data_IF_078031071870
#
_entry.id   IF_078031071870
#
_cell.length_a   1.000
_cell.length_b   1.000
_cell.length_c   1.000
_cell.angle_alpha   90.00
_cell.angle_beta   90.00
_cell.angle_gamma   90.00
#
_symmetry.space_group_name_H-M   'P 1'
#
loop_
_entity.id
_entity.type
_entity.pdbx_description
1 polymer ?
#
# COMPACT_ATOMS: atom_id res chain seq x y z
N UNK A 1 -54.78 -17.34 40.73
CA UNK A 1 -55.73 -15.82 40.85
C UNK A 1 -55.45 -15.64 39.32
N UNK A 2 -55.70 -16.45 38.04
CA UNK A 2 -57.22 -15.79 37.11
C UNK A 2 -57.08 -14.90 36.97
N UNK A 3 -57.29 -14.46 35.41
CA UNK A 3 -57.71 -13.38 34.55
C UNK A 3 -56.72 -12.63 33.78
N UNK A 4 -56.33 -12.92 33.07
CA UNK A 4 -55.28 -13.06 31.33
C UNK A 4 -55.71 -13.83 30.55
N UNK A 5 -56.63 -14.49 30.36
CA UNK A 5 -56.94 -15.88 29.21
C UNK A 5 -57.97 -15.41 28.73
N UNK A 6 -58.48 -14.83 28.15
CA UNK A 6 -59.94 -13.98 27.38
C UNK A 6 -59.94 -12.77 26.29
N UNK A 7 -58.66 -12.36 25.37
CA UNK A 7 -58.41 -11.89 24.15
C UNK A 7 -57.70 -12.17 23.31
N UNK A 8 -57.98 -13.67 22.96
CA UNK A 8 -57.11 -14.54 21.51
C UNK A 8 -58.15 -15.30 21.11
N UNK A 9 -59.39 -14.70 20.61
CA UNK A 9 -59.85 -15.41 19.23
C UNK A 9 -61.40 -14.17 18.83
N UNK A 10 -60.64 -13.63 17.88
CA UNK A 10 -61.70 -13.52 16.65
C UNK A 10 -59.92 -12.40 15.91
N UNK A 11 -59.67 -13.28 15.15
CA UNK A 11 -58.62 -12.93 13.87
C UNK A 11 -59.01 -13.39 12.49
N UNK A 12 -60.27 -12.91 11.75
CA UNK A 12 -60.97 -13.95 10.86
C UNK A 12 -59.95 -14.00 9.69
N UNK A 13 -60.14 -15.70 9.53
CA UNK A 13 -59.04 -16.12 8.69
C UNK A 13 -59.87 -15.81 7.04
N UNK A 14 -59.19 -14.23 6.63
CA UNK A 14 -59.39 -14.47 5.13
C UNK A 14 -58.32 -14.51 4.54
N UNK A 15 -58.67 -16.05 3.05
CA UNK A 15 -57.45 -16.50 2.49
C UNK A 15 -56.57 -15.67 2.04
N UNK A 16 -55.36 -15.83 2.18
CA UNK A 16 -54.53 -15.63 1.34
C UNK A 16 -54.20 -15.53 0.01
N UNK A 17 -55.44 -16.67 -0.60
CA UNK A 17 -55.45 -16.86 -2.08
C UNK A 17 -55.88 -15.80 -2.58
N UNK A 18 -56.74 -15.00 -1.89
CA UNK A 18 -57.34 -13.52 -2.87
C UNK A 18 -56.33 -12.46 -3.33
N UNK A 19 -54.98 -12.69 -2.16
CA UNK A 19 -54.51 -11.30 -2.05
C UNK A 19 -53.03 -12.26 -3.38
N UNK A 20 -53.08 -13.15 -3.56
CA UNK A 20 -51.70 -13.46 -4.64
C UNK A 20 -52.78 -13.61 -6.05
N UNK A 21 -53.77 -13.92 -5.90
CA UNK A 21 -54.56 -14.04 -7.38
C UNK A 21 -54.60 -12.35 -8.21
N UNK A 22 -54.72 -11.69 -7.23
CA UNK A 22 -54.36 -9.58 -7.66
C UNK A 22 -53.16 -9.74 -8.02
N UNK A 23 -52.56 -9.72 -7.11
CA UNK A 23 -50.99 -9.77 -7.76
C UNK A 23 -50.44 -10.24 -8.98
N UNK A 24 -50.43 -11.54 -9.62
CA UNK A 24 -50.47 -12.00 -10.31
C UNK A 24 -51.52 -11.84 -11.92
N UNK A 25 -52.69 -10.93 -11.61
CA UNK A 25 -53.44 -10.20 -12.57
C UNK A 25 -52.76 -8.77 -12.89
N UNK A 26 -52.21 -8.19 -11.91
CA UNK A 26 -51.81 -7.27 -11.67
C UNK A 26 -50.48 -7.26 -12.75
N UNK A 27 -49.58 -8.38 -12.64
CA UNK A 27 -48.29 -8.60 -13.29
C UNK A 27 -48.55 -8.47 -14.68
N UNK A 28 -49.83 -9.29 -15.15
CA UNK A 28 -50.38 -9.86 -16.76
C UNK A 28 -50.83 -8.53 -17.49
N UNK A 29 -51.04 -7.34 -17.09
CA UNK A 29 -52.09 -6.33 -17.46
C UNK A 29 -50.72 -5.83 -17.98
N UNK A 30 -49.39 -5.25 -17.06
CA UNK A 30 -48.33 -4.78 -17.20
C UNK A 30 -47.61 -4.82 -18.70
N UNK A 31 -47.63 -6.00 -19.13
CA UNK A 31 -47.18 -6.70 -20.36
C UNK A 31 -47.63 -6.03 -21.66
N UNK A 32 -48.16 -5.17 -21.92
CA UNK A 32 -48.81 -4.44 -23.18
C UNK A 32 -48.80 -2.72 -23.53
N UNK A 33 -47.98 -2.37 -22.52
CA UNK A 33 -47.42 -0.61 -23.23
C UNK A 33 -46.52 -0.89 -23.50
N UNK A 34 -45.84 -0.55 -24.56
CA UNK A 34 -44.38 -0.25 -25.00
C UNK A 34 -44.02 0.50 -24.37
N UNK A 35 -43.39 0.04 -22.95
CA UNK A 35 -42.58 1.04 -22.38
C UNK A 35 -41.17 0.80 -22.93
N UNK A 36 -40.58 2.18 -23.74
CA UNK A 36 -39.79 1.93 -24.52
C UNK A 36 -38.70 1.56 -23.06
N UNK A 37 -37.45 0.40 -23.64
CA UNK A 37 -36.56 -0.09 -22.47
C UNK A 37 -35.41 0.92 -22.22
N UNK A 38 -35.79 1.90 -21.47
CA UNK A 38 -34.70 2.05 -21.47
C UNK A 38 -33.67 1.66 -21.41
N UNK A 39 -32.09 1.23 -21.64
CA UNK A 39 -31.55 0.46 -21.08
C UNK A 39 -31.22 0.49 -19.52
N UNK A 40 -31.23 -0.57 -18.98
CA UNK A 40 -30.99 -0.78 -17.31
C UNK A 40 -29.10 -0.30 -17.34
N UNK A 41 -29.28 0.72 -16.68
CA UNK A 41 -27.58 1.02 -16.50
C UNK A 41 -26.88 0.21 -15.92
N UNK A 42 -25.78 0.09 -16.46
CA UNK A 42 -24.80 -1.10 -15.96
C UNK A 42 -24.05 -0.35 -14.52
N UNK A 43 -24.06 -0.99 -13.57
CA UNK A 43 -23.66 -0.27 -12.02
C UNK A 43 -22.51 0.31 -12.48
N UNK A 44 -21.47 0.14 -13.35
CA UNK A 44 -20.56 1.33 -13.87
C UNK A 44 -20.78 2.58 -14.81
N UNK A 45 -22.37 2.37 -15.48
CA UNK A 45 -22.85 3.60 -15.35
C UNK A 45 -23.35 4.67 -14.71
N UNK A 46 -24.10 3.82 -14.05
CA UNK A 46 -24.68 4.53 -12.76
C UNK A 46 -23.47 5.39 -11.78
N UNK A 47 -22.36 4.45 -11.75
CA UNK A 47 -21.35 5.26 -11.12
C UNK A 47 -20.17 6.82 -11.69
N UNK A 48 -20.36 6.38 -13.12
CA UNK A 48 -19.87 7.40 -13.92
C UNK A 48 -20.14 8.72 -14.10
N UNK A 49 -21.81 8.42 -14.04
CA UNK A 49 -23.26 9.50 -13.94
C UNK A 49 -23.23 10.12 -12.94
N UNK A 50 -22.60 10.25 -11.87
CA UNK A 50 -22.16 11.25 -10.56
C UNK A 50 -21.01 11.66 -10.60
N UNK A 51 -20.40 11.96 -12.37
CA UNK A 51 -18.97 12.34 -12.38
C UNK A 51 -19.33 13.63 -13.58
N UNK A 52 -18.74 14.86 -13.23
CA UNK A 52 -19.20 15.41 -15.11
C UNK A 52 -18.05 14.98 -16.12
N UNK A 53 -18.44 14.87 -17.37
CA UNK A 53 -17.27 14.60 -18.88
C UNK A 53 -16.11 15.25 -18.65
N UNK A 54 -16.31 15.81 -18.28
CA UNK A 54 -14.68 16.77 -17.84
C UNK A 54 -13.78 16.21 -16.99
N UNK A 55 -14.42 15.67 -15.76
CA UNK A 55 -13.85 14.82 -15.21
C UNK A 55 -13.21 13.73 -15.18
N UNK A 56 -14.15 12.68 -15.85
CA UNK A 56 -14.30 11.93 -16.61
C UNK A 56 -12.85 11.93 -17.69
N UNK A 57 -12.52 12.95 -18.72
CA UNK A 57 -11.86 13.01 -19.56
C UNK A 57 -10.70 13.25 -18.83
N UNK A 58 -10.26 14.30 -18.01
CA UNK A 58 -9.26 14.89 -16.96
C UNK A 58 -8.48 13.08 -16.24
N UNK A 59 -9.52 12.22 -15.84
CA UNK A 59 -8.94 11.46 -15.22
C UNK A 59 -8.55 10.46 -16.14
N UNK A 60 -9.01 10.17 -17.35
CA UNK A 60 -8.39 9.04 -18.54
C UNK A 60 -7.08 9.82 -19.17
N UNK A 61 -6.87 11.12 -19.36
CA UNK A 61 -6.07 11.52 -19.67
C UNK A 61 -4.49 11.87 -18.55
N UNK A 62 -4.97 12.03 -17.27
CA UNK A 62 -3.97 11.69 -16.63
C UNK A 62 -3.16 10.19 -16.33
N UNK A 63 -4.30 9.47 -16.69
CA UNK A 63 -4.44 7.50 -16.67
C UNK A 63 -3.30 7.52 -18.04
N UNK A 64 -3.66 8.08 -18.94
CA UNK A 64 -3.01 7.74 -20.17
C UNK A 64 -1.72 8.63 -20.18
N UNK A 65 -1.38 9.73 -19.37
CA UNK A 65 0.06 10.16 -19.21
C UNK A 65 0.84 9.63 -19.09
N UNK A 66 -0.13 9.28 -17.46
CA UNK A 66 1.08 8.08 -16.87
C UNK A 66 1.42 6.68 -17.15
N UNK A 67 1.10 6.60 -17.94
CA UNK A 67 1.33 4.66 -18.59
C UNK A 67 2.79 4.81 -19.08
N UNK A 68 3.55 6.27 -19.66
CA UNK A 68 4.60 6.34 -19.70
C UNK A 68 5.03 5.09 -21.16
N UNK A 69 6.38 4.65 -20.50
CA UNK A 69 6.73 3.31 -21.36
C UNK A 69 5.72 2.16 -21.87
N UNK A 70 5.21 1.98 -20.79
CA UNK A 70 4.04 0.70 -21.04
C UNK A 70 3.31 1.15 -22.32
N UNK A 71 2.98 2.67 -22.60
CA UNK A 71 2.23 2.30 -24.26
C UNK A 71 2.68 1.79 -25.01
N UNK A 72 3.91 0.95 -25.15
CA UNK A 72 4.39 0.43 -26.10
C UNK A 72 4.36 -1.35 -26.06
N UNK A 73 3.79 -1.44 -25.03
CA UNK A 73 3.59 -2.86 -24.64
C UNK A 73 1.55 -3.09 -25.22
N UNK A 74 1.91 -4.21 -25.35
CA UNK A 74 0.63 -4.73 -26.43
C UNK A 74 -0.33 -4.52 -25.18
N UNK A 75 -1.47 -4.14 -25.95
CA UNK A 75 -2.99 -3.84 -25.11
C UNK A 75 -3.29 -4.69 -23.61
N UNK A 76 -3.16 -5.77 -24.27
CA UNK A 76 -3.54 -6.96 -23.20
C UNK A 76 -3.59 -6.98 -22.15
N UNK A 77 -1.61 -6.71 -21.95
CA UNK A 77 -0.54 -7.23 -20.88
C UNK A 77 -1.30 -5.46 -19.83
N UNK A 78 -1.22 -4.01 -20.79
CA UNK A 78 -1.26 -3.21 -20.14
C UNK A 78 -2.57 -3.23 -18.55
N UNK A 79 -3.39 -3.35 -18.60
CA UNK A 79 -4.38 -3.68 -17.23
C UNK A 79 -3.48 -4.39 -16.49
N UNK A 80 -3.03 -5.21 -16.20
CA UNK A 80 -2.40 -6.27 -15.23
C UNK A 80 -1.23 -5.52 -14.96
N UNK A 81 -0.53 -4.96 -15.76
CA UNK A 81 0.67 -4.51 -15.00
C UNK A 81 0.42 -2.65 -14.49
N UNK A 82 -0.92 -1.90 -14.75
CA UNK A 82 -1.32 -1.20 -13.88
C UNK A 82 -1.44 -1.68 -12.59
N UNK A 83 -2.68 -3.25 -12.50
CA UNK A 83 -2.79 -3.19 -11.24
C UNK A 83 -1.24 -3.74 -10.17
N UNK A 84 -0.36 -3.73 -10.96
CA UNK A 84 1.16 -3.91 -10.33
C UNK A 84 1.60 -2.76 -9.94
N UNK A 85 0.87 -1.45 -10.51
CA UNK A 85 1.45 0.05 -10.70
C UNK A 85 2.59 0.20 -10.87
N UNK A 86 3.08 -0.28 -11.78
CA UNK A 86 4.07 -0.38 -12.75
C UNK A 86 4.45 0.94 -13.36
N UNK A 87 3.48 1.50 -13.50
CA UNK A 87 3.58 3.01 -13.81
C UNK A 87 3.49 4.10 -12.72
N UNK A 88 3.47 3.58 -11.92
CA UNK A 88 3.98 4.44 -10.58
C UNK A 88 4.76 3.57 -9.30
N UNK A 89 6.16 3.52 -9.62
CA UNK A 89 7.05 2.92 -9.37
C UNK A 89 7.43 3.60 -7.57
N UNK A 90 6.84 4.39 -7.31
CA UNK A 90 7.56 5.09 -5.72
C UNK A 90 7.21 4.01 -4.65
N UNK A 91 6.17 3.46 -4.21
CA UNK A 91 5.63 2.34 -3.65
C UNK A 91 6.85 1.58 -3.75
N UNK A 92 7.48 0.54 -4.71
CA UNK A 92 7.86 -0.61 -4.94
C UNK A 92 9.50 -0.03 -3.90
N UNK A 93 9.99 1.19 -4.77
CA UNK A 93 11.22 1.56 -4.16
C UNK A 93 11.36 2.10 -2.30
N UNK A 94 9.93 2.67 -2.30
CA UNK A 94 10.06 2.99 -0.82
C UNK A 94 10.19 1.63 0.04
N UNK A 95 9.73 0.70 -0.56
CA UNK A 95 9.21 -0.79 0.32
C UNK A 95 10.43 -1.67 -0.09
N UNK A 96 11.30 -1.49 -1.19
CA UNK A 96 12.48 -1.94 -1.50
C UNK A 96 13.96 -1.43 -1.09
N UNK A 97 14.01 0.02 -0.53
CA UNK A 97 14.71 0.65 -0.16
C UNK A 97 15.88 0.47 1.59
N UNK A 98 14.92 0.10 2.04
CA UNK A 98 14.79 -0.89 3.56
C UNK A 98 15.54 -2.08 3.68
N UNK A 99 15.20 -2.57 2.50
CA UNK A 99 15.76 -3.74 2.25
C UNK A 99 17.38 -3.68 1.92
N UNK A 100 17.33 -3.42 1.19
CA UNK A 100 18.92 -2.85 0.42
C UNK A 100 19.79 -2.15 1.64
N UNK A 101 18.85 -1.75 3.07
CA UNK A 101 20.04 -0.87 3.91
C UNK A 101 20.09 -2.81 4.90
N UNK A 102 19.42 -3.13 5.30
CA UNK A 102 19.59 -4.72 6.02
C UNK A 102 20.62 -5.32 5.35
N UNK A 103 20.52 -5.55 4.21
CA UNK A 103 21.37 -6.51 3.16
C UNK A 103 22.53 -6.18 3.03
N UNK A 104 22.99 -4.85 3.35
CA UNK A 104 23.96 -4.31 2.83
C UNK A 104 25.20 -4.13 4.18
N UNK A 105 24.00 -3.79 5.02
CA UNK A 105 24.90 -3.40 6.40
C UNK A 105 24.54 -5.11 7.02
N UNK A 106 24.11 -6.17 6.52
CA UNK A 106 24.23 -7.49 7.33
C UNK A 106 25.46 -7.69 6.27
N UNK A 107 26.16 -7.76 5.31
CA UNK A 107 26.67 -7.96 4.15
C UNK A 107 28.21 -7.52 5.15
N UNK A 108 27.80 -6.33 5.35
CA UNK A 108 29.22 -5.33 6.42
C UNK A 108 29.75 -5.69 7.13
N UNK A 109 28.76 -6.88 8.18
CA UNK A 109 28.48 -7.33 9.15
C UNK A 109 29.56 -8.54 9.40
N UNK A 110 29.36 -9.09 8.12
CA UNK A 110 30.07 -10.81 7.93
C UNK A 110 31.22 -10.59 6.96
N UNK A 111 31.37 -9.42 6.64
CA UNK A 111 32.66 -9.15 5.03
C UNK A 111 31.92 -9.81 4.40
N UNK A 112 31.03 -10.28 3.82
CA UNK A 112 29.85 -10.80 2.82
C UNK A 112 30.55 -10.72 1.48
N UNK A 113 31.48 -11.74 0.30
CA UNK A 113 31.96 -10.76 -0.78
C UNK A 113 30.19 -10.18 -1.43
N UNK A 114 30.83 -9.45 -2.19
CA UNK A 114 30.03 -8.30 -3.29
C UNK A 114 29.00 -9.13 -4.23
N UNK A 115 29.15 -10.47 -4.28
CA UNK A 115 28.35 -11.09 -5.63
C UNK A 115 27.20 -11.67 -4.55
N UNK A 116 27.41 -12.12 -3.45
CA UNK A 116 26.51 -12.86 -1.92
C UNK A 116 25.30 -11.15 -2.07
N UNK A 117 25.99 -10.03 -2.12
CA UNK A 117 25.21 -8.78 -1.69
C UNK A 117 24.18 -8.68 -2.95
N UNK A 118 24.72 -8.41 -4.05
CA UNK A 118 24.48 -8.33 -4.91
C UNK A 118 23.14 -9.16 -5.73
N UNK A 119 23.33 -10.58 -5.47
CA UNK A 119 22.21 -11.71 -5.49
C UNK A 119 21.15 -11.39 -4.61
N UNK A 120 21.04 -11.28 -3.50
CA UNK A 120 20.23 -10.77 -2.56
C UNK A 120 19.66 -9.38 -2.83
N UNK A 121 20.15 -8.42 -3.02
CA UNK A 121 19.52 -7.49 -3.48
C UNK A 121 18.74 -7.30 -5.12
N UNK A 122 19.38 -8.19 -5.76
CA UNK A 122 18.68 -8.71 -6.82
C UNK A 122 17.19 -9.20 -6.43
N UNK A 123 17.32 -10.19 -5.65
CA UNK A 123 16.65 -11.39 -5.36
C UNK A 123 14.71 -10.28 -4.79
N UNK A 124 15.41 -9.52 -3.80
CA UNK A 124 14.46 -8.37 -3.28
C UNK A 124 13.73 -7.64 -4.24
N UNK A 125 14.80 -6.92 -5.28
CA UNK A 125 14.00 -6.06 -6.04
C UNK A 125 13.01 -6.75 -7.00
N UNK A 126 13.37 -8.35 -7.40
CA UNK A 126 11.89 -9.04 -8.16
C UNK A 126 10.89 -9.41 -7.21
N UNK A 127 11.60 -9.69 -6.06
CA UNK A 127 10.05 -10.25 -4.67
C UNK A 127 9.38 -8.84 -4.43
N UNK A 128 10.32 -7.68 -4.47
CA UNK A 128 9.74 -6.44 -3.90
C UNK A 128 8.50 -5.73 -4.90
N UNK A 129 9.05 -6.08 -6.24
CA UNK A 129 8.26 -5.38 -7.61
C UNK A 129 6.90 -6.23 -7.02
N UNK A 130 7.08 -7.45 -7.32
CA UNK A 130 5.77 -8.98 -7.10
C UNK A 130 5.12 -8.68 -6.12
N UNK A 131 5.50 -8.39 -5.45
CA UNK A 131 4.48 -8.50 -3.94
C UNK A 131 3.84 -7.37 -3.62
N UNK A 132 4.91 -6.21 -3.92
CA UNK A 132 3.74 -4.79 -4.03
C UNK A 132 3.06 -4.82 -4.98
N UNK A 133 3.15 -5.60 -6.18
CA UNK A 133 1.87 -5.88 -7.29
C UNK A 133 1.05 -6.63 -6.70
N UNK A 134 1.22 -7.57 -6.09
CA UNK A 134 0.15 -8.55 -5.33
C UNK A 134 -0.67 -7.37 -4.30
N UNK A 135 -0.52 -6.84 -3.45
CA UNK A 135 -0.65 -5.65 -2.41
C UNK A 135 -1.94 -5.07 -3.17
N UNK A 136 -1.12 -4.32 -4.65
CA UNK A 136 -2.24 -3.37 -5.06
C UNK A 136 -3.16 -3.92 -5.94
N UNK A 137 -3.17 -5.19 -6.06
CA UNK A 137 -4.18 -5.90 -6.94
C UNK A 137 -5.29 -6.45 -6.22
N UNK A 138 -4.94 -6.53 -4.83
CA UNK A 138 -5.85 -7.19 -3.19
C UNK A 138 -6.56 -6.04 -3.03
N UNK A 139 -5.56 -4.62 -3.10
CA UNK A 139 -6.39 -3.40 -2.89
C UNK A 139 -7.27 -3.11 -3.72
N UNK A 140 -7.13 -3.01 -4.78
CA UNK A 140 -8.22 -2.86 -6.11
C UNK A 140 -9.43 -3.98 -5.49
N UNK A 141 -9.03 -5.21 -5.81
CA UNK A 141 -10.12 -5.89 -5.66
C UNK A 141 -10.78 -6.09 -4.15
N UNK A 142 -10.87 -5.40 -3.13
CA UNK A 142 -11.08 -5.17 -2.05
C UNK A 142 -11.95 -3.61 -1.94
N UNK A 143 -11.24 -2.67 -2.75
CA UNK A 143 -11.66 -1.71 -2.69
C UNK A 143 -12.37 -1.09 -4.31
N UNK A 144 -13.02 -2.33 -4.65
CA UNK A 144 -13.57 -1.93 -5.96
C UNK A 144 -14.57 -0.75 -6.78
N UNK A 145 -15.24 -1.27 -5.04
CA UNK A 145 -17.15 -0.43 -4.81
C UNK A 145 -16.82 0.93 -3.99
N UNK A 146 -15.71 1.09 -3.75
CA UNK A 146 -15.16 2.45 -2.86
C UNK A 146 -14.56 3.51 -4.37
N UNK A 147 -13.60 2.83 -4.67
CA UNK A 147 -13.23 3.26 -6.35
C UNK A 147 -14.14 4.40 -7.60
N UNK A 148 -14.98 3.52 -7.33
CA UNK A 148 -16.11 3.59 -7.94
C UNK A 148 -16.90 5.13 -7.55
N UNK A 149 -16.82 5.87 -6.70
CA UNK A 149 -16.84 7.16 -5.98
C UNK A 149 -16.23 8.37 -6.25
N UNK A 150 -14.97 8.05 -6.89
CA UNK A 150 -13.79 8.90 -6.81
C UNK A 150 -13.32 9.06 -8.16
N UNK A 151 -13.50 9.93 -9.02
CA UNK A 151 -12.80 10.16 -10.28
C UNK A 151 -11.54 9.82 -10.72
N UNK A 152 -10.71 9.94 -10.31
CA UNK A 152 -9.40 9.75 -10.00
C UNK A 152 -9.10 7.80 -10.33
N UNK A 153 -9.83 7.01 -9.11
CA UNK A 153 -10.26 5.88 -9.37
C UNK A 153 -10.64 5.08 -9.70
N UNK A 154 -11.69 5.47 -10.79
CA UNK A 154 -12.59 4.90 -11.99
C UNK A 154 -11.79 4.74 -12.65
N UNK A 155 -10.90 4.77 -13.40
CA UNK A 155 -9.72 4.47 -14.61
C UNK A 155 -9.10 3.06 -14.17
N UNK A 156 -8.97 2.61 -12.59
CA UNK A 156 -8.35 1.27 -11.95
C UNK A 156 -9.05 0.45 -13.06
N UNK A 157 -7.80 -0.74 -13.30
CA UNK A 157 -8.58 -1.89 -13.75
C UNK A 157 -9.74 -2.62 -13.72
N UNK A 158 -9.60 -2.63 -12.79
CA UNK A 158 -11.10 -3.67 -11.95
C UNK A 158 -12.20 -2.69 -12.15
N UNK A 159 -12.05 -1.57 -11.56
CA UNK A 159 -12.92 -0.40 -11.46
C UNK A 159 -13.71 0.13 -13.21
N UNK A 160 -12.84 0.15 -13.87
CA UNK A 160 -13.14 0.32 -15.43
C UNK A 160 -13.62 -0.99 -16.09
N UNK A 161 -13.80 -2.12 -15.45
CA UNK A 161 -13.93 -3.41 -15.96
C UNK A 161 -13.37 -3.67 -17.24
N UNK A 162 -11.87 -3.38 -17.07
CA UNK A 162 -10.84 -3.92 -18.77
C UNK A 162 -10.19 -5.00 -17.72
N UNK A 163 -9.97 -5.23 -16.73
CA UNK A 163 -9.90 -6.75 -15.72
C UNK A 163 -11.54 -7.12 -15.19
N UNK A 164 -11.74 -8.16 -15.35
CA UNK A 164 -12.51 -8.76 -14.49
C UNK A 164 -12.01 -9.23 -13.26
N UNK A 165 -13.22 -9.53 -11.87
CA UNK A 165 -12.87 -10.14 -10.70
C UNK A 165 -12.15 -11.07 -10.59
N UNK A 166 -12.34 -12.54 -11.43
CA UNK A 166 -11.69 -13.82 -11.23
C UNK A 166 -10.42 -13.40 -12.13
N UNK A 167 -10.43 -12.24 -13.14
CA UNK A 167 -8.59 -12.36 -13.29
C UNK A 167 -7.92 -12.09 -12.81
N UNK A 168 -8.56 -11.06 -12.26
CA UNK A 168 -7.63 -10.11 -11.12
C UNK A 168 -6.91 -10.90 -10.28
N UNK A 169 -8.02 -11.97 -9.79
CA UNK A 169 -7.39 -13.03 -8.65
C UNK A 169 -6.56 -13.67 -9.28
N UNK A 170 -7.07 -14.33 -10.55
CA UNK A 170 -5.86 -15.40 -11.43
C UNK A 170 -4.65 -14.65 -11.47
N UNK A 171 -4.62 -12.60 -11.55
CA UNK A 171 -3.26 -12.54 -12.08
C UNK A 171 -2.51 -12.48 -10.36
N UNK A 172 -3.30 -12.41 -10.13
CA UNK A 172 -2.80 -12.54 -8.08
C UNK A 172 -2.12 -13.95 -7.64
N UNK A 173 -2.95 -14.92 -8.20
CA UNK A 173 -2.33 -15.91 -8.08
C UNK A 173 -0.58 -16.36 -8.65
N UNK A 174 -0.71 -15.66 -9.74
CA UNK A 174 0.85 -15.69 -10.76
C UNK A 174 1.49 -15.02 -9.74
N UNK A 175 1.14 -13.55 -9.31
CA UNK A 175 2.13 -12.84 -8.34
C UNK A 175 2.36 -13.64 -6.93
N UNK A 176 1.68 -14.24 -6.51
CA UNK A 176 2.04 -15.02 -5.33
C UNK A 176 2.66 -16.19 -5.56
N UNK A 177 2.84 -16.92 -6.74
CA UNK A 177 3.91 -17.97 -7.02
C UNK A 177 5.09 -17.58 -7.34
N UNK A 178 5.21 -16.69 -7.68
CA UNK A 178 6.35 -15.95 -8.56
C UNK A 178 7.17 -15.18 -7.09
N UNK A 179 6.20 -14.61 -5.83
CA UNK A 179 6.70 -14.05 -4.68
C UNK A 179 7.15 -15.34 -3.93
N UNK A 180 6.97 -16.39 -4.31
CA UNK A 180 6.73 -17.67 -3.24
C UNK A 180 8.24 -18.42 -3.68
N UNK A 181 8.24 -18.12 -5.48
CA UNK A 181 9.90 -18.83 -6.10
C UNK A 181 10.75 -18.03 -5.76
N UNK A 182 11.08 -16.84 -5.36
CA UNK A 182 12.10 -15.73 -5.11
C UNK A 182 12.00 -15.97 -3.45
N UNK A 183 11.21 -16.58 -2.54
CA UNK A 183 11.18 -16.48 -1.43
C UNK A 183 11.99 -17.78 -0.91
N UNK A 184 11.71 -18.85 -1.91
CA UNK A 184 12.07 -20.54 -1.69
C UNK A 184 13.63 -20.08 -2.57
N UNK A 185 13.99 -19.31 -3.08
CA UNK A 185 15.58 -19.21 -3.87
C UNK A 185 16.68 -18.08 -2.71
N UNK A 186 15.96 -18.12 -1.48
CA UNK A 186 16.46 -17.33 -0.55
C UNK A 186 17.14 -18.48 0.63
N UNK A 187 17.82 -18.10 1.60
CA UNK A 187 17.82 -18.79 2.85
C UNK A 187 16.69 -19.50 3.43
N UNK A 188 16.76 -20.81 4.30
CA UNK A 188 15.20 -20.78 4.70
C UNK A 188 14.77 -20.36 5.53
N UNK A 189 15.64 -19.55 6.56
CA UNK A 189 15.20 -18.47 7.86
C UNK A 189 14.33 -17.39 7.35
N UNK A 190 14.79 -16.82 5.91
CA UNK A 190 13.46 -16.07 5.53
C UNK A 190 12.15 -16.82 5.12
N UNK A 191 12.13 -17.41 5.12
CA UNK A 191 11.03 -18.37 4.93
C UNK A 191 9.82 -17.95 6.25
N UNK A 192 10.17 -18.38 7.21
CA UNK A 192 9.87 -18.21 8.52
C UNK A 192 9.30 -16.71 9.02
N UNK A 193 10.53 -15.59 8.17
CA UNK A 193 10.22 -14.49 8.41
C UNK A 193 9.18 -13.87 7.36
N UNK A 194 8.78 -14.00 6.37
CA UNK A 194 8.10 -14.25 5.29
C UNK A 194 6.53 -14.22 5.60
N UNK A 195 6.80 -15.49 6.07
CA UNK A 195 5.39 -16.46 6.73
C UNK A 195 5.22 -15.47 7.69
N UNK A 196 5.82 -14.89 8.75
CA UNK A 196 5.13 -14.20 9.54
C UNK A 196 4.71 -12.70 9.13
N UNK A 197 5.38 -12.24 8.32
CA UNK A 197 4.83 -11.24 7.80
C UNK A 197 2.88 -10.95 7.28
N UNK A 198 2.76 -11.97 7.36
CA UNK A 198 1.39 -12.23 6.18
C UNK A 198 0.04 -12.23 6.82
N UNK A 199 0.04 -11.85 7.93
CA UNK A 199 -0.92 -11.56 9.02
C UNK A 199 -1.15 -10.18 8.97
N UNK A 200 0.02 -9.60 9.31
CA UNK A 200 0.11 -7.69 9.26
C UNK A 200 -0.34 -7.24 7.48
N UNK A 201 0.34 -7.78 6.99
CA UNK A 201 -0.19 -7.73 5.04
C UNK A 201 -1.62 -7.63 5.09
N UNK A 202 -1.94 -9.24 5.42
CA UNK A 202 -3.94 -8.81 5.10
C UNK A 202 -4.63 -8.41 5.92
N UNK A 203 -4.48 -7.88 7.24
CA UNK A 203 -4.77 -7.00 8.03
C UNK A 203 -4.68 -5.48 8.10
N UNK A 204 -3.95 -5.30 7.19
CA UNK A 204 -3.83 -3.72 6.68
C UNK A 204 -4.65 -2.81 6.54
N UNK A 205 -5.17 -4.03 5.70
CA UNK A 205 -6.06 -3.19 4.59
C UNK A 205 -7.93 -2.63 5.65
N UNK A 206 -7.94 -3.59 6.78
CA UNK A 206 -9.15 -3.50 7.98
C UNK A 206 -8.71 -2.35 8.64
N UNK A 207 -7.18 -1.64 8.82
CA UNK A 207 -7.19 -1.05 9.71
C UNK A 207 -7.97 0.35 9.68
N UNK A 208 -7.75 1.14 8.36
CA UNK A 208 -8.72 1.98 7.73
C UNK A 208 -10.15 2.02 8.22
N UNK A 209 -11.08 1.22 8.15
CA UNK A 209 -12.06 0.93 9.37
C UNK A 209 -12.61 1.10 10.48
N UNK A 210 -11.64 0.93 11.14
CA UNK A 210 -11.79 0.93 12.53
C UNK A 210 -10.57 1.87 13.46
N UNK A 211 -9.41 2.11 12.92
CA UNK A 211 -8.55 3.03 13.69
C UNK A 211 -7.68 4.18 12.95
N UNK A 212 -7.68 5.23 13.34
CA UNK A 212 -6.88 6.45 13.09
C UNK A 212 -5.18 6.18 12.51
N UNK A 213 -5.43 4.90 12.57
CA UNK A 213 -3.33 4.75 12.70
C UNK A 213 -3.32 3.78 11.67
N UNK A 214 -3.56 3.18 10.59
CA UNK A 214 -3.67 2.44 9.61
C UNK A 214 -2.26 2.89 8.67
N UNK A 215 -1.69 3.76 8.71
CA UNK A 215 -0.52 4.08 8.26
C UNK A 215 0.60 3.52 9.35
N UNK A 216 0.50 3.85 10.69
CA UNK A 216 1.30 2.57 11.41
C UNK A 216 1.68 1.23 11.37
N UNK A 217 0.15 0.51 10.48
CA UNK A 217 0.23 -0.83 10.67
C UNK A 217 0.78 -1.42 8.63
N UNK A 218 0.70 -0.07 8.18
CA UNK A 218 1.42 0.22 6.76
C UNK A 218 2.82 -0.08 6.87
N UNK A 219 3.07 0.78 7.75
CA UNK A 219 5.07 1.32 8.13
C UNK A 219 5.72 -0.37 8.77
N UNK A 220 4.76 -1.16 9.24
CA UNK A 220 4.90 -2.44 9.94
C UNK A 220 5.61 -3.06 8.96
N UNK A 221 4.55 -3.43 7.48
CA UNK A 221 4.74 -4.23 6.37
C UNK A 221 6.13 -3.75 5.60
N UNK A 222 6.28 -2.73 5.35
CA UNK A 222 7.23 -1.67 4.48
C UNK A 222 8.58 -1.70 5.68
N UNK A 223 8.85 -1.82 6.85
CA UNK A 223 9.90 -2.20 7.33
C UNK A 223 10.61 -3.86 7.54
N UNK A 224 9.47 -4.39 7.10
CA UNK A 224 9.82 -6.09 7.52
C UNK A 224 11.18 -6.48 6.74
N UNK A 225 11.11 -6.04 5.50
CA UNK A 225 12.39 -6.16 4.74
C UNK A 225 13.64 -5.78 5.64
N UNK A 226 14.19 -5.14 6.78
CA UNK A 226 14.77 -4.86 7.66
C UNK A 226 15.17 -5.86 8.43
N UNK A 227 14.24 -6.82 8.84
CA UNK A 227 14.40 -8.48 9.44
C UNK A 227 15.00 -9.16 8.13
N UNK A 228 14.71 -9.32 7.64
CA UNK A 228 15.05 -10.33 6.12
C UNK A 228 15.99 -9.92 5.99
N UNK A 229 16.88 -8.87 5.28
CA UNK A 229 18.07 -8.43 5.11
C UNK A 229 19.37 -9.18 5.75
N UNK A 230 19.08 -9.45 7.13
CA UNK A 230 20.10 -10.72 7.46
C UNK A 230 20.11 -11.75 7.05
N UNK A 231 19.39 -12.82 7.24
CA UNK A 231 19.69 -14.16 6.93
C UNK A 231 19.41 -14.43 5.26
N UNK A 232 19.12 -13.08 4.40
CA UNK A 232 19.11 -13.24 3.38
C UNK A 232 20.74 -13.42 2.89
N UNK A 233 21.66 -12.94 3.21
CA UNK A 233 23.21 -12.90 3.02
C UNK A 233 24.17 -14.24 4.10
N UNK A 234 23.03 -14.80 4.41
CA UNK A 234 23.96 -16.06 5.19
C UNK A 234 24.21 -15.34 6.74
N UNK A 235 23.71 -14.50 6.93
CA UNK A 235 24.32 -13.73 8.09
C UNK A 235 22.98 -14.08 9.57
N UNK A 236 23.67 -14.36 10.53
CA UNK A 236 22.74 -14.34 12.05
C UNK A 236 21.92 -13.32 12.28
N UNK A 237 20.61 -13.14 12.49
CA UNK A 237 19.51 -12.03 12.67
C UNK A 237 19.77 -11.76 14.05
N UNK A 238 21.14 -10.30 13.68
CA UNK A 238 20.89 -9.78 14.81
C UNK A 238 19.94 -8.71 15.53
N UNK A 239 19.10 -8.77 16.37
CA UNK A 239 18.27 -8.19 16.93
C UNK A 239 18.27 -6.77 17.01
N UNK A 240 19.65 -6.60 17.88
CA UNK A 240 20.00 -4.89 18.20
C UNK A 240 20.87 -4.33 17.36
N UNK A 241 20.77 -4.88 15.90
CA UNK A 241 20.57 -3.44 14.97
C UNK A 241 19.53 -3.87 13.80
N UNK A 242 18.64 -5.00 13.88
CA UNK A 242 17.40 -5.36 12.99
C UNK A 242 16.60 -4.54 13.34
N UNK A 243 16.29 -4.62 15.20
CA UNK A 243 14.97 -3.97 15.81
C UNK A 243 15.13 -2.60 15.61
N UNK A 244 16.63 -1.55 16.05
CA UNK A 244 16.48 -0.43 15.85
C UNK A 244 16.29 -0.04 14.49
N UNK A 245 17.26 -0.57 13.35
CA UNK A 245 16.45 0.05 11.59
C UNK A 245 15.33 -0.55 11.08
N UNK A 246 14.74 -1.27 11.87
CA UNK A 246 13.41 -1.46 11.70
C UNK A 246 12.93 -0.27 12.24
N UNK A 247 12.81 -0.03 13.59
CA UNK A 247 11.93 0.97 13.92
C UNK A 247 12.30 2.64 13.19
N UNK A 248 13.67 2.71 12.98
CA UNK A 248 14.18 4.26 12.61
C UNK A 248 13.17 3.75 10.74
N UNK A 249 12.93 2.87 10.16
CA UNK A 249 12.11 2.81 8.98
C UNK A 249 10.96 3.21 9.39
N UNK A 250 10.49 2.28 10.36
CA UNK A 250 8.89 2.35 10.70
C UNK A 250 8.69 4.11 10.41
N UNK A 251 9.46 4.91 11.27
CA UNK A 251 8.72 6.11 11.62
C UNK A 251 8.78 6.63 10.63
N UNK A 252 9.93 6.48 9.40
CA UNK A 252 10.24 7.33 8.12
C UNK A 252 9.04 7.01 7.66
N UNK A 253 8.46 5.70 7.36
CA UNK A 253 7.60 5.36 6.39
C UNK A 253 6.48 5.71 6.83
N UNK A 254 5.89 6.09 8.35
CA UNK A 254 4.55 6.31 8.70
C UNK A 254 4.56 8.27 8.81
N UNK A 255 5.77 8.66 8.54
CA UNK A 255 5.95 10.10 8.26
C UNK A 255 6.03 10.56 6.57
N UNK A 256 6.08 9.74 5.98
CA UNK A 256 6.00 10.33 4.51
C UNK A 256 4.76 9.77 4.05
N UNK A 257 3.86 8.73 4.84
CA UNK A 257 3.03 8.35 3.95
C UNK A 257 1.92 9.13 5.05
N UNK A 258 1.89 9.23 5.90
CA UNK A 258 1.28 10.75 7.00
C UNK A 258 1.15 12.09 6.14
N UNK A 259 2.31 12.29 5.22
CA UNK A 259 2.34 13.66 4.44
C UNK A 259 1.27 13.10 3.10
N UNK A 260 1.38 11.67 2.83
CA UNK A 260 0.66 11.44 1.42
C UNK A 260 -0.96 10.87 1.91
N UNK A 261 -1.08 10.70 2.91
CA UNK A 261 -2.51 10.82 3.63
C UNK A 261 -3.39 11.79 3.72
N UNK A 262 -2.65 13.00 3.57
CA UNK A 262 -3.07 14.45 3.64
C UNK A 262 -3.97 15.47 2.22
N UNK A 263 -3.34 14.10 1.11
CA UNK A 263 -3.89 14.62 0.02
C UNK A 263 -5.32 14.39 -0.20
N UNK A 264 -5.56 13.10 0.26
CA UNK A 264 -6.89 12.57 0.71
C UNK A 264 -7.83 12.74 1.71
N UNK A 265 -7.26 13.91 2.59
CA UNK A 265 -8.01 14.23 4.14
C UNK A 265 -9.60 14.46 3.98
N UNK A 266 -9.91 15.67 2.78
CA UNK A 266 -11.29 15.87 2.56
C UNK A 266 -12.05 14.58 2.02
N UNK A 267 -11.67 13.81 1.23
CA UNK A 267 -12.34 12.78 0.52
C UNK A 267 -12.27 11.57 2.04
N UNK A 268 -11.48 11.46 3.30
CA UNK A 268 -11.47 10.42 3.71
C UNK A 268 -12.24 10.34 4.96
N UNK A 269 -12.65 12.05 5.11
CA UNK A 269 -13.60 12.48 5.96
C UNK A 269 -15.34 12.39 5.77
N UNK A 270 -15.46 12.69 4.37
CA UNK A 270 -16.93 12.14 3.66
C UNK A 270 -17.37 10.68 3.88
N UNK A 271 -16.16 9.77 3.51
CA UNK A 271 -16.10 8.11 2.75
C UNK A 271 -15.95 7.20 4.44
N UNK A 272 -15.94 8.17 5.24
CA UNK A 272 -15.62 7.44 6.90
C UNK A 272 -14.72 7.00 6.95
N UNK A 273 -13.22 7.18 6.33
CA UNK A 273 -12.13 6.58 6.50
C UNK A 273 -11.12 7.07 7.12
N UNK A 274 -10.51 6.52 8.25
CA UNK A 274 -9.43 7.02 8.97
C UNK A 274 -8.02 6.96 9.01
N UNK A 275 -7.48 7.95 9.08
CA UNK A 275 -6.14 8.11 8.81
C UNK A 275 -5.20 8.86 10.24
N UNK A 276 -4.30 8.82 10.18
CA UNK A 276 -3.20 9.88 10.74
C UNK A 276 -3.56 11.40 10.49
N UNK A 277 -3.32 11.88 9.32
CA UNK A 277 -4.04 13.14 8.46
C UNK A 277 -5.48 13.32 9.37
N UNK A 278 -6.16 12.73 9.86
CA UNK A 278 -7.46 12.85 10.16
C UNK A 278 -7.08 13.29 11.69
N UNK A 279 -6.46 12.05 12.41
CA UNK A 279 -6.23 11.84 13.99
C UNK A 279 -5.63 13.12 14.11
N UNK A 280 -4.54 13.51 13.94
CA UNK A 280 -3.46 14.70 13.91
C UNK A 280 -3.77 16.27 13.57
N UNK A 281 -4.39 16.29 12.35
CA UNK A 281 -4.78 17.64 11.89
C UNK A 281 -3.44 18.49 11.92
N UNK A 282 -3.94 19.39 12.87
CA UNK A 282 -3.06 20.80 12.67
C UNK A 282 -1.74 20.42 13.73
N UNK A 283 -1.39 19.19 14.23
CA UNK A 283 -0.73 18.58 15.00
C UNK A 283 -0.03 18.02 14.11
N UNK A 284 0.04 17.66 13.19
CA UNK A 284 0.66 16.89 12.26
C UNK A 284 2.16 16.67 12.02
N UNK A 285 2.52 18.60 11.99
CA UNK A 285 4.42 18.75 11.99
C UNK A 285 4.64 18.67 12.74
N UNK A 286 4.38 19.55 13.90
CA UNK A 286 5.23 18.99 15.22
C UNK A 286 5.55 17.59 15.54
N UNK A 287 4.58 16.62 15.58
CA UNK A 287 4.72 15.00 15.85
C UNK A 287 5.76 14.62 14.52
N UNK A 288 5.83 14.65 13.40
CA UNK A 288 6.63 14.44 12.84
C UNK A 288 7.49 15.03 12.78
N UNK A 289 7.79 16.49 13.04
CA UNK A 289 9.49 16.71 13.33
C UNK A 289 10.06 16.09 14.68
N UNK A 290 8.76 15.73 15.71
CA UNK A 290 9.55 14.67 16.71
C UNK A 290 9.68 13.06 16.57
N UNK A 291 8.93 12.91 15.48
CA UNK A 291 9.57 11.26 15.20
C UNK A 291 10.79 11.43 14.38
N UNK A 292 10.82 12.54 13.27
CA UNK A 292 12.10 12.24 12.79
C UNK A 292 13.48 12.89 12.95
N UNK A 293 13.30 13.16 14.61
CA UNK A 293 14.83 13.04 15.24
C UNK A 293 14.66 12.31 15.99
N UNK A 294 13.57 10.92 16.52
CA UNK A 294 13.49 9.52 17.08
C UNK A 294 14.11 8.81 15.94
N UNK A 295 13.91 8.95 15.04
CA UNK A 295 14.34 8.53 14.29
C UNK A 295 15.63 8.05 13.44
N UNK A 296 16.30 9.50 13.40
CA UNK A 296 17.62 9.39 13.63
C UNK A 296 18.87 8.62 14.65
N UNK A 297 18.01 8.80 15.78
CA UNK A 297 18.61 8.12 16.95
C UNK A 297 18.35 6.82 16.93
N UNK A 298 17.53 6.01 16.42
CA UNK A 298 17.37 5.02 16.02
C UNK A 298 18.17 3.98 14.84
N UNK A 299 18.32 5.08 14.10
CA UNK A 299 19.72 4.85 13.01
C UNK A 299 20.49 4.73 13.56
N UNK A 300 21.15 5.73 14.32
CA UNK A 300 22.12 6.17 14.84
C UNK A 300 22.70 4.75 15.70
N UNK A 301 21.59 4.62 16.86
CA UNK A 301 22.00 3.59 17.38
C UNK A 301 21.82 1.46 16.73
N UNK A 302 21.47 1.81 15.46
CA UNK A 302 21.54 0.34 14.32
C UNK A 302 22.99 0.62 13.90
N UNK A 303 23.82 1.80 13.59
CA UNK A 303 24.78 1.76 13.35
C UNK A 303 25.54 1.48 14.22
N UNK A 304 25.89 1.86 15.47
CA UNK A 304 26.52 1.55 16.48
C UNK A 304 26.88 -0.09 16.93
N UNK A 305 25.29 -0.43 16.81
CA UNK A 305 25.62 -1.91 17.08
C UNK A 305 25.89 -2.88 16.39
N UNK A 306 25.86 -2.05 14.78
CA UNK A 306 26.67 -2.45 13.32
C UNK A 306 28.07 -2.27 13.51
N UNK A 307 28.66 -1.91 14.27
CA UNK A 307 30.02 -0.93 14.07
C UNK A 307 30.59 -0.52 12.95
N UNK A 308 29.03 0.41 12.33
CA UNK A 308 29.17 0.80 10.57
C UNK A 308 30.36 1.92 11.15
N UNK A 309 30.90 2.35 9.65
CA UNK A 309 31.90 3.61 9.10
C UNK A 309 31.52 4.66 9.68
N UNK A 310 31.89 6.59 8.78
CA UNK A 310 32.04 7.27 8.90
C UNK A 310 30.54 7.65 7.89
N UNK A 311 31.17 7.05 6.79
CA UNK A 311 29.97 6.84 5.64
C UNK A 311 28.29 6.84 6.19
N UNK A 312 27.93 5.71 6.77
CA UNK A 312 26.86 5.73 7.41
C UNK A 312 26.18 6.50 8.20
N UNK A 313 27.33 7.74 9.05
CA UNK A 313 26.62 8.20 9.87
C UNK A 313 25.97 9.82 8.99
N UNK A 314 27.43 9.68 8.30
CA UNK A 314 27.64 11.38 7.36
C UNK A 314 26.16 11.19 6.45
N UNK A 315 25.74 10.17 6.09
CA UNK A 315 24.60 10.45 4.74
C UNK A 315 23.73 10.34 5.75
N UNK A 316 23.37 9.03 6.96
CA UNK A 316 22.88 9.47 7.44
C UNK A 316 22.21 10.63 8.16
N UNK A 317 23.17 11.47 8.63
CA UNK A 317 22.46 12.66 9.30
C UNK A 317 22.23 13.70 8.11
N UNK A 318 22.74 13.78 6.90
CA UNK A 318 21.97 14.27 6.12
C UNK A 318 20.70 13.94 5.62
N UNK A 319 20.56 12.69 5.35
CA UNK A 319 19.21 12.25 4.94
C UNK A 319 17.88 12.82 6.09
N UNK A 320 18.54 12.75 7.56
CA UNK A 320 17.35 13.15 8.23
C UNK A 320 16.93 14.52 8.48
N UNK A 321 18.43 15.37 7.97
CA UNK A 321 18.09 16.36 7.85
C UNK A 321 17.67 16.86 6.96
N UNK A 322 17.34 16.16 5.49
CA UNK A 322 16.34 15.82 4.70
C UNK A 322 15.21 16.23 4.83
N UNK A 323 14.78 15.04 5.45
CA UNK A 323 13.69 14.79 5.94
C UNK A 323 12.79 15.70 6.77
N UNK A 324 13.41 16.17 7.86
CA UNK A 324 13.62 17.45 8.85
C UNK A 324 12.86 18.53 8.39
N UNK A 325 14.01 18.59 7.07
CA UNK A 325 13.30 20.38 5.98
C UNK A 325 11.88 19.94 5.31
N UNK A 326 12.06 18.53 4.96
CA UNK A 326 10.79 18.36 3.99
C UNK A 326 9.16 18.66 4.76
N UNK A 327 9.64 18.10 6.56
CA UNK A 327 8.51 18.42 7.38
C UNK A 327 8.03 19.41 7.63
N UNK A 328 9.13 20.51 7.48
CA UNK A 328 8.91 22.29 7.53
C UNK A 328 8.42 22.79 6.94
N UNK A 329 8.44 22.85 5.40
CA UNK A 329 8.69 23.51 4.20
C UNK A 329 7.27 22.75 3.20
N UNK A 330 6.62 21.02 3.64
CA UNK A 330 5.46 20.49 3.08
C UNK A 330 4.57 21.60 3.49
N UNK A 331 3.71 21.73 2.18
CA UNK A 331 2.12 22.45 2.45
C UNK A 331 1.37 21.40 2.83
N UNK A 332 0.50 20.90 3.71
CA UNK A 332 -0.42 20.23 4.10
C UNK A 332 -1.59 19.92 3.39
N UNK A 333 -1.80 21.03 3.29
CA UNK A 333 -3.36 21.74 1.97
C UNK A 333 -3.08 21.50 0.43
N UNK A 334 -2.20 20.88 0.43
CA UNK A 334 -1.67 21.24 -1.04
C UNK A 334 -1.26 19.95 -1.56
N UNK A 335 -2.20 19.07 -2.68
CA UNK A 335 -1.83 18.15 -2.50
C UNK A 335 -0.72 17.60 -3.95
N UNK A 336 -0.29 18.78 -4.60
CA UNK A 336 0.59 18.45 -5.14
C UNK A 336 2.17 18.55 -4.39
N UNK A 337 1.87 19.67 -3.11
CA UNK A 337 3.15 19.18 -2.16
C UNK A 337 3.30 18.27 -1.61
N UNK A 338 2.10 17.50 -1.12
CA UNK A 338 2.41 15.94 -0.56
C UNK A 338 2.67 15.29 -1.75
N UNK A 339 2.28 15.34 -2.74
CA UNK A 339 2.73 14.32 -3.46
C UNK A 339 4.61 14.44 -3.71
N UNK A 340 4.68 15.18 -4.21
CA UNK A 340 6.11 15.70 -4.14
C UNK A 340 7.17 15.91 -2.98
N UNK A 341 6.58 15.84 -1.91
CA UNK A 341 6.96 15.40 -0.78
C UNK A 341 7.21 13.74 -0.76
N UNK A 342 6.17 13.18 -0.95
CA UNK A 342 6.07 11.98 -0.73
C UNK A 342 7.10 10.97 -1.90
N UNK A 343 7.53 11.22 -3.13
CA UNK A 343 8.06 10.69 -3.98
C UNK A 343 9.22 11.37 -3.73
N UNK A 344 10.07 12.31 -3.22
CA UNK A 344 11.50 12.79 -3.06
C UNK A 344 11.31 11.37 -1.76
N UNK A 345 10.85 11.42 -1.57
CA UNK A 345 11.92 10.14 -0.24
C UNK A 345 12.15 8.86 -1.06
N UNK A 346 12.03 8.54 -2.21
CA UNK A 346 13.03 7.49 -3.22
C UNK A 346 14.70 8.10 -2.51
N UNK A 347 15.05 9.39 -3.18
CA UNK A 347 16.16 10.04 -2.93
C UNK A 347 16.82 9.73 -1.61
N UNK A 348 15.79 10.19 -1.22
CA UNK A 348 16.52 9.84 0.39
C UNK A 348 16.70 8.51 0.75
N UNK A 349 15.80 7.68 0.68
CA UNK A 349 16.28 6.16 1.13
C UNK A 349 17.46 5.91 0.66
N UNK A 350 17.63 5.69 -1.12
CA UNK A 350 18.90 6.68 -1.66
C UNK A 350 20.46 7.00 -0.97
N UNK A 351 20.00 7.79 -0.02
CA UNK A 351 21.22 8.73 0.71
C UNK A 351 21.46 7.91 1.37
N UNK A 352 20.63 7.16 2.07
CA UNK A 352 20.96 6.27 3.47
C UNK A 352 21.84 5.14 3.07
N UNK A 353 21.15 4.75 1.62
CA UNK A 353 21.86 3.17 1.26
C UNK A 353 23.05 3.56 0.90
N UNK A 354 23.60 4.82 -0.09
CA UNK A 354 25.05 4.84 -0.27
C UNK A 354 25.78 5.10 0.70
N UNK A 355 25.66 6.14 1.48
CA UNK A 355 26.29 5.75 3.05
C UNK A 355 26.66 3.91 3.43
N UNK A 356 25.81 3.47 3.85
CA UNK A 356 25.95 1.97 4.20
C UNK A 356 26.83 0.97 3.05
N UNK A 357 26.20 1.42 1.81
CA UNK A 357 27.43 1.26 0.87
C UNK A 357 28.64 1.59 0.97
N UNK A 358 29.29 2.66 0.88
CA UNK A 358 30.40 3.18 1.21
C UNK A 358 31.07 2.59 1.93
N UNK A 359 30.39 2.11 3.00
CA UNK A 359 31.58 2.10 4.61
C UNK A 359 31.67 0.24 4.21
N UNK A 360 30.75 -0.40 3.69
CA UNK A 360 30.98 -1.97 3.10
C UNK A 360 32.06 -2.19 1.87
N UNK A 361 31.65 -1.09 1.01
CA UNK A 361 32.77 -1.17 0.13
C UNK A 361 34.28 -1.09 0.49
N UNK A 362 34.84 0.29 1.82
CA UNK A 362 35.90 0.82 2.49
C UNK A 362 36.09 -0.50 3.14
N UNK A 363 35.51 -1.69 3.59
CA UNK A 363 35.46 -2.70 3.98
C UNK A 363 36.02 -3.72 3.73
N UNK A 364 35.49 -3.91 2.01
CA UNK A 364 36.16 -4.93 1.39
C UNK A 364 37.54 -4.66 0.90
N UNK A 365 37.83 -3.14 0.67
CA UNK A 365 39.02 -2.96 0.41
C UNK A 365 40.06 -2.73 1.19
N UNK A 366 39.84 -2.88 2.44
CA UNK A 366 40.36 -3.31 3.75
C UNK A 366 41.08 -1.98 4.33
N UNK A 367 39.70 -0.92 4.01
CA UNK A 367 40.28 0.69 5.14
C UNK A 367 39.71 0.92 5.78
N UNK A 368 38.89 0.00 6.61
CA UNK A 368 37.90 -0.17 8.02
C UNK A 368 38.19 -1.47 8.07
#
# INVERSE_FOLDING_TARGET
MLNTLTILRRVNQRPLISVLKRTFVQSRIIRNESVSKKPILTQLEIARSKFSPEELEAARLAREAGLGWMKKLPTKWVPYLELMRLEKPVGTWLLLLPCYWAITMASYSIAAPLWVTAKAIGLFSIGALVMRGAGCTINDIWDRNLDNQVARTMERPITSGRVSVPQAVAWLGVQCFAGLAVLLSLPFECFYLGALSLPFVAAYPLFKRFTYYPQAMLSICFSWGCLLGFPAVGAPLNLWVAVPLFISNWIWCLTYDTIYAHQDKNFDKFAGIKSTALAWGDKTKPILKGLTVAQGGFYAVAGIMNSMGPGFYIAGAYAIARIYNQVLKVDLNNEKSCWSAFTSNIRTGFIFWYGILFDYILLLLGFI
#
